data_IF_266379914497
#
_entry.id   IF_266379914497
#
_cell.length_a   1.000
_cell.length_b   1.000
_cell.length_c   1.000
_cell.angle_alpha   90.00
_cell.angle_beta   90.00
_cell.angle_gamma   90.00
#
_symmetry.space_group_name_H-M   'P 1'
#
loop_
_entity.id
_entity.type
_entity.pdbx_description
1 polymer ?
#
# COMPACT_ATOMS: atom_id res chain seq x y z
N UNK A 1 -21.17 -25.06 6.96
CA UNK A 1 -19.89 -24.83 5.78
C UNK A 1 -19.78 -22.96 5.78
N UNK A 2 -19.31 -22.59 6.13
CA UNK A 2 -18.69 -21.39 6.37
C UNK A 2 -18.42 -20.47 4.90
N UNK A 3 -19.44 -19.89 4.12
CA UNK A 3 -19.75 -19.41 3.45
C UNK A 3 -18.28 -18.36 3.23
N UNK A 4 -17.40 -18.48 2.31
CA UNK A 4 -16.32 -17.53 1.92
C UNK A 4 -16.57 -16.05 1.48
N UNK A 5 -15.81 -15.09 1.54
CA UNK A 5 -16.20 -13.76 0.78
C UNK A 5 -17.21 -13.93 -0.61
N UNK A 6 -17.53 -13.71 -1.05
CA UNK A 6 -18.29 -13.42 -2.22
C UNK A 6 -17.09 -12.82 -3.38
N UNK A 7 -17.35 -12.72 -4.16
CA UNK A 7 -16.26 -11.83 -5.47
C UNK A 7 -16.68 -10.32 -5.27
N UNK A 8 -17.25 -10.41 -5.41
CA UNK A 8 -18.19 -8.55 -5.36
C UNK A 8 -17.90 -8.00 -3.71
N UNK A 9 -17.55 -8.64 -2.57
CA UNK A 9 -17.16 -8.12 -1.57
C UNK A 9 -15.68 -8.09 -1.70
N UNK A 10 -15.05 -8.98 -2.58
CA UNK A 10 -13.40 -8.79 -2.99
C UNK A 10 -13.10 -7.92 -3.77
N UNK A 11 -14.41 -7.47 -4.81
CA UNK A 11 -13.94 -6.78 -5.72
C UNK A 11 -14.05 -5.06 -4.98
N UNK A 12 -15.33 -4.93 -4.23
CA UNK A 12 -15.31 -3.78 -3.70
C UNK A 12 -14.15 -3.32 -2.61
N UNK A 13 -13.48 -4.65 -1.55
CA UNK A 13 -12.10 -4.07 -1.12
C UNK A 13 -11.49 -3.90 -1.77
N UNK A 14 -11.09 -4.33 -3.00
CA UNK A 14 -10.26 -3.98 -3.84
C UNK A 14 -10.09 -2.74 -4.47
N UNK A 15 -11.06 -2.28 -5.24
CA UNK A 15 -11.27 -1.14 -5.66
C UNK A 15 -11.42 -0.21 -4.84
N UNK A 16 -11.49 0.47 -2.98
CA UNK A 16 -11.39 0.91 -1.93
C UNK A 16 -10.07 1.32 -1.63
N UNK A 17 -9.55 0.01 -1.80
CA UNK A 17 -8.16 0.01 -1.33
C UNK A 17 -7.07 0.52 -2.55
N UNK A 18 -7.61 0.29 -3.68
CA UNK A 18 -7.15 1.61 -5.16
C UNK A 18 -7.02 2.51 -4.66
N UNK A 19 -7.77 3.64 -3.60
CA UNK A 19 -8.45 4.94 -3.73
C UNK A 19 -7.23 5.53 -3.35
N UNK A 20 -6.15 4.94 -2.86
CA UNK A 20 -4.89 5.72 -2.25
C UNK A 20 -4.19 5.84 -3.26
N UNK A 21 -3.95 5.04 -4.34
CA UNK A 21 -2.86 5.01 -5.81
C UNK A 21 -3.91 5.89 -6.27
N UNK A 22 -4.91 5.78 -6.28
CA UNK A 22 -5.66 6.69 -7.49
C UNK A 22 -5.82 8.02 -6.85
N UNK A 23 -5.95 8.17 -5.61
CA UNK A 23 -5.36 9.78 -5.18
C UNK A 23 -4.17 10.17 -5.73
N UNK A 24 -2.96 9.33 -5.54
CA UNK A 24 -1.95 9.86 -6.10
C UNK A 24 -2.12 10.05 -7.83
N UNK A 25 -2.34 9.66 -8.17
CA UNK A 25 -2.20 9.62 -9.66
C UNK A 25 -3.31 10.98 -9.83
N UNK A 26 -4.31 10.91 -9.35
CA UNK A 26 -5.47 12.25 -8.90
C UNK A 26 -4.53 13.60 -9.10
N UNK A 27 -3.78 13.66 -7.85
CA UNK A 27 -3.27 14.65 -7.65
C UNK A 27 -1.90 15.01 -8.52
N UNK A 28 -1.46 13.83 -8.84
CA UNK A 28 -0.23 14.31 -10.13
C UNK A 28 -0.72 14.83 -11.26
N UNK A 29 -1.84 14.05 -11.96
CA UNK A 29 -2.31 14.60 -13.33
C UNK A 29 -4.00 15.86 -12.97
N UNK A 30 -4.30 16.28 -12.33
CA UNK A 30 -5.39 16.76 -11.97
C UNK A 30 -4.96 17.20 -11.20
N UNK A 31 -3.82 17.46 -10.20
CA UNK A 31 -3.53 18.89 -9.41
C UNK A 31 -4.83 18.83 -8.51
N UNK A 32 -5.85 17.79 -7.38
CA UNK A 32 -6.57 17.43 -6.55
C UNK A 32 -5.39 17.16 -5.36
N UNK A 33 -5.90 17.69 -3.56
CA UNK A 33 -5.36 17.65 -2.93
C UNK A 33 -5.02 16.48 -2.65
N UNK A 34 -3.45 15.72 -1.96
CA UNK A 34 -3.38 14.22 -1.90
C UNK A 34 -4.28 14.02 -0.27
N UNK A 35 -4.85 14.87 0.31
CA UNK A 35 -5.26 14.97 1.68
C UNK A 35 -7.07 14.34 1.46
N UNK A 36 -7.67 14.24 0.23
CA UNK A 36 -8.56 13.24 -0.08
C UNK A 36 -8.34 12.60 -0.40
N UNK A 37 -6.97 11.47 -0.51
CA UNK A 37 -7.05 10.22 0.12
C UNK A 37 -7.49 9.61 0.97
N UNK A 38 -7.36 10.08 2.19
CA UNK A 38 -7.22 9.55 3.71
C UNK A 38 -8.76 8.96 3.49
N UNK A 39 -9.59 9.79 3.70
CA UNK A 39 -11.02 9.52 3.92
C UNK A 39 -11.22 7.77 2.96
N UNK A 40 -10.28 7.10 2.07
CA UNK A 40 -11.40 6.64 0.73
C UNK A 40 -10.94 5.02 1.30
N UNK A 41 -10.90 4.66 2.31
CA UNK A 41 -10.51 3.34 2.70
C UNK A 41 -11.11 2.64 4.36
N UNK A 42 -10.88 4.20 4.74
CA UNK A 42 -12.28 3.47 6.48
C UNK A 42 -13.53 3.70 5.62
N UNK A 43 -13.74 4.99 5.15
CA UNK A 43 -15.61 5.18 5.16
C UNK A 43 -15.58 4.18 4.25
N UNK A 44 -15.10 3.29 3.12
CA UNK A 44 -15.67 2.89 2.19
C UNK A 44 -15.42 1.19 2.55
N UNK A 45 -14.24 0.78 3.74
CA UNK A 45 -14.42 -0.42 4.06
C UNK A 45 -15.34 -0.28 5.10
N UNK A 46 -15.60 0.33 5.98
CA UNK A 46 -17.10 0.67 6.59
C UNK A 46 -18.13 0.34 5.79
N UNK A 47 -18.44 1.18 4.64
CA UNK A 47 -20.03 0.98 3.99
C UNK A 47 -19.86 0.14 2.91
N UNK A 48 -18.75 -1.41 3.00
CA UNK A 48 -18.75 -2.33 2.79
C UNK A 48 -19.24 -3.16 4.08
N UNK A 49 -18.74 -3.28 5.13
CA UNK A 49 -19.24 -3.89 5.95
C UNK A 49 -20.66 -3.85 6.81
N UNK A 50 -20.77 -2.67 6.57
CA UNK A 50 -22.57 -2.12 7.04
C UNK A 50 -23.61 -2.88 5.85
N UNK A 51 -22.78 -2.99 4.45
CA UNK A 51 -23.99 -3.31 3.36
C UNK A 51 -23.86 -5.15 3.72
N UNK A 52 -22.28 -5.58 4.03
CA UNK A 52 -22.27 -7.05 4.35
C UNK A 52 -23.54 -7.35 5.55
N UNK A 53 -23.00 -6.80 6.20
CA UNK A 53 -24.01 -7.05 7.65
C UNK A 53 -25.75 -6.81 7.42
N UNK A 54 -25.81 -6.06 6.60
CA UNK A 54 -27.29 -5.43 6.55
C UNK A 54 -27.49 -6.65 5.09
N UNK A 55 -27.03 -6.87 4.20
CA UNK A 55 -27.23 -7.64 3.15
C UNK A 55 -28.13 -9.23 3.23
N UNK A 56 -26.63 -9.41 4.63
CA UNK A 56 -26.09 -10.93 5.17
C UNK A 56 -27.00 -11.51 6.04
N UNK A 57 -27.74 -10.69 6.99
CA UNK A 57 -28.55 -10.59 8.22
C UNK A 57 -27.79 -11.99 8.97
N UNK A 58 -26.88 -12.02 9.43
CA UNK A 58 -26.82 -12.71 10.71
C UNK A 58 -25.46 -14.48 10.59
N UNK A 59 -24.74 -13.97 8.89
CA UNK A 59 -23.38 -14.59 8.32
C UNK A 59 -22.37 -13.82 9.56
N UNK A 60 -22.60 -13.74 10.92
CA UNK A 60 -21.20 -13.70 11.04
C UNK A 60 -19.88 -14.30 10.42
N UNK A 61 -19.91 -15.73 10.56
CA UNK A 61 -19.01 -16.17 9.88
C UNK A 61 -17.95 -15.35 8.48
N UNK A 62 -19.40 -14.79 7.95
CA UNK A 62 -18.66 -14.11 6.76
C UNK A 62 -18.09 -13.19 7.00
N UNK A 63 -18.70 -11.96 7.93
CA UNK A 63 -17.86 -10.59 8.49
C UNK A 63 -16.81 -11.36 8.82
N UNK A 64 -16.59 -12.29 10.07
CA UNK A 64 -15.67 -12.67 10.62
C UNK A 64 -13.83 -13.02 9.41
N UNK A 65 -14.55 -14.03 8.31
CA UNK A 65 -14.05 -14.34 7.85
C UNK A 65 -13.03 -12.81 6.79
N UNK A 66 -14.24 -11.63 6.28
CA UNK A 66 -13.20 -10.31 6.05
C UNK A 66 -12.76 -9.76 7.05
N UNK A 67 -13.15 -9.39 8.06
CA UNK A 67 -12.74 -8.47 9.15
C UNK A 67 -10.86 -9.31 8.76
N UNK A 68 -10.88 -10.63 9.27
CA UNK A 68 -9.76 -11.24 9.60
C UNK A 68 -8.42 -10.96 8.38
N UNK A 69 -9.20 -11.21 6.74
CA UNK A 69 -8.85 -10.71 5.82
C UNK A 69 -7.89 -9.28 5.94
N UNK A 70 -8.84 -8.08 6.10
CA UNK A 70 -8.33 -6.58 6.33
C UNK A 70 -7.32 -6.95 7.27
N UNK A 71 -7.63 -7.12 8.60
CA UNK A 71 -6.63 -7.05 9.30
C UNK A 71 -4.91 -7.81 9.59
N UNK A 72 -5.40 -9.08 8.90
CA UNK A 72 -4.21 -9.46 8.47
C UNK A 72 -3.54 -9.35 7.45
N UNK A 73 -4.08 -8.71 6.25
CA UNK A 73 -3.38 -7.77 5.23
C UNK A 73 -2.56 -6.40 5.45
N UNK A 74 -3.49 -5.52 6.86
CA UNK A 74 -2.91 -4.67 7.21
C UNK A 74 -1.51 -4.59 8.08
N UNK A 75 -1.87 -5.73 8.51
CA UNK A 75 -0.50 -6.00 9.64
C UNK A 75 0.54 -6.54 8.90
N UNK A 76 0.39 -7.13 8.00
CA UNK A 76 1.03 -7.36 7.09
C UNK A 76 2.01 -6.62 6.35
N UNK A 77 1.06 -5.37 5.69
CA UNK A 77 1.37 -4.74 4.39
C UNK A 77 1.89 -3.62 5.59
N UNK A 78 1.60 -3.39 7.22
CA UNK A 78 2.80 -2.69 7.80
C UNK A 78 4.26 -2.85 7.92
N UNK A 79 4.20 -4.56 8.46
CA UNK A 79 5.57 -5.02 8.60
C UNK A 79 6.54 -5.12 7.38
N UNK A 80 5.92 -5.36 6.49
CA UNK A 80 6.38 -4.77 5.06
C UNK A 80 6.85 -3.84 4.58
N UNK A 81 6.43 -3.15 4.61
CA UNK A 81 6.28 -1.41 4.59
C UNK A 81 7.59 -1.11 5.28
N UNK A 82 7.87 -1.54 7.01
CA UNK A 82 9.41 -1.27 7.47
C UNK A 82 10.11 -2.29 7.23
N UNK A 83 9.72 -3.43 6.68
CA UNK A 83 11.24 -4.00 6.17
C UNK A 83 11.27 -3.23 4.79
N UNK A 84 10.57 -2.99 4.09
CA UNK A 84 11.06 -2.20 2.92
C UNK A 84 11.75 -0.67 3.59
N UNK A 85 11.54 -0.14 4.38
CA UNK A 85 12.07 1.06 4.79
C UNK A 85 13.46 0.85 5.63
N UNK A 86 13.29 -0.52 6.26
CA UNK A 86 15.10 -0.58 6.43
C UNK A 86 15.65 -1.22 5.56
N UNK A 87 15.65 -1.86 4.92
CA UNK A 87 16.16 -2.17 3.22
C UNK A 87 16.78 -0.97 2.59
N UNK A 88 15.99 0.00 2.31
CA UNK A 88 16.36 1.00 1.40
C UNK A 88 17.65 1.79 1.52
N UNK A 89 17.74 2.67 3.42
CA UNK A 89 19.46 2.81 3.60
C UNK A 89 20.44 2.17 3.87
N UNK A 90 19.80 0.65 3.85
CA UNK A 90 21.10 -0.17 3.69
C UNK A 90 21.76 -0.39 2.46
N UNK A 91 20.74 -0.78 1.79
CA UNK A 91 21.15 -0.84 0.01
C UNK A 91 22.09 0.59 -0.69
N UNK A 92 21.25 1.43 -0.07
CA UNK A 92 21.96 3.18 -0.89
C UNK A 92 23.55 2.63 -0.47
N UNK A 93 23.90 2.65 1.29
CA UNK A 93 24.87 2.11 1.91
C UNK A 93 26.03 1.43 1.15
N UNK A 94 25.87 0.34 0.53
CA UNK A 94 26.26 -1.14 0.15
C UNK A 94 26.94 -0.23 -1.06
N UNK A 95 25.74 0.40 -2.46
CA UNK A 95 25.90 0.41 -3.13
C UNK A 95 26.41 1.77 -3.59
N UNK A 96 26.91 2.72 -2.21
CA UNK A 96 27.07 3.37 -2.61
C UNK A 96 26.74 4.35 -3.37
N UNK A 97 25.02 4.85 -3.76
CA UNK A 97 24.00 5.52 -4.27
C UNK A 97 23.65 6.82 -3.61
N UNK A 98 23.58 7.38 -4.55
CA UNK A 98 23.46 9.22 -4.21
C UNK A 98 21.67 9.22 -3.83
N UNK A 99 20.87 8.90 -4.61
CA UNK A 99 19.77 8.95 -4.51
C UNK A 99 19.37 8.86 -2.81
N UNK A 100 18.09 9.92 -3.07
CA UNK A 100 17.78 9.90 -1.15
C UNK A 100 16.57 9.08 -1.33
N UNK A 101 16.69 7.46 -0.89
CA UNK A 101 15.48 6.64 -0.33
C UNK A 101 13.94 6.82 0.04
N UNK A 102 14.01 8.00 0.97
CA UNK A 102 12.63 8.35 1.48
C UNK A 102 12.20 10.04 1.02
N UNK A 103 13.00 10.20 -0.62
CA UNK A 103 12.53 11.25 -0.78
C UNK A 103 11.33 11.15 -1.95
N UNK A 104 10.57 10.51 -2.16
CA UNK A 104 8.71 10.42 -2.30
C UNK A 104 8.31 10.65 -1.01
N UNK A 105 8.21 10.15 0.03
CA UNK A 105 7.72 10.30 1.49
C UNK A 105 7.45 11.96 1.68
N UNK A 106 8.64 13.00 1.74
CA UNK A 106 8.93 14.12 1.44
C UNK A 106 7.99 14.87 0.62
N UNK A 107 8.07 14.34 -0.31
CA UNK A 107 6.73 15.02 -1.35
C UNK A 107 5.61 14.69 -1.33
N UNK A 108 5.63 13.87 -0.58
CA UNK A 108 3.62 13.31 -0.17
C UNK A 108 3.23 14.59 0.92
N UNK A 109 4.41 14.85 1.86
CA UNK A 109 3.77 15.77 2.87
C UNK A 109 4.21 16.89 2.35
N UNK A 110 4.84 17.43 1.67
CA UNK A 110 3.96 18.46 0.88
C UNK A 110 2.99 18.82 -0.03
N UNK A 111 2.55 17.69 -0.55
CA UNK A 111 1.70 17.86 -1.26
C UNK A 111 0.36 17.76 -0.67
N UNK A 112 0.35 16.99 0.85
CA UNK A 112 -1.09 16.69 2.07
C UNK A 112 -0.75 18.19 2.41
N UNK A 113 0.06 18.80 2.29
CA UNK A 113 0.19 20.19 3.34
C UNK A 113 0.16 21.26 3.09
N UNK A 114 0.64 21.81 1.71
CA UNK A 114 1.05 22.86 1.14
C UNK A 114 2.32 23.41 1.61
N UNK A 115 2.88 22.50 2.55
CA UNK A 115 4.21 23.38 3.36
C UNK A 115 5.26 22.56 2.70
N UNK A 116 6.53 23.05 2.90
CA UNK A 116 7.96 22.91 2.33
C UNK A 116 8.51 21.33 3.13
N UNK A 117 9.19 20.60 2.44
CA UNK A 117 10.04 19.38 2.71
C UNK A 117 10.66 20.10 4.29
N UNK A 118 10.79 19.57 5.40
CA UNK A 118 11.31 19.58 6.88
C UNK A 118 10.65 20.33 7.24
N UNK A 119 9.36 20.61 6.98
CA UNK A 119 8.43 21.47 8.14
C UNK A 119 8.04 20.14 9.04
N UNK A 120 7.54 20.20 9.94
CA UNK A 120 7.88 18.74 10.76
C UNK A 120 5.83 18.59 10.54
N UNK A 121 5.34 19.32 10.14
CA UNK A 121 3.54 18.86 9.65
C UNK A 121 3.32 17.77 8.53
N UNK A 122 4.65 18.30 7.30
CA UNK A 122 5.09 18.01 5.93
C UNK A 122 5.38 16.26 6.67
N UNK A 123 6.35 16.09 7.17
CA UNK A 123 7.15 15.05 7.27
C UNK A 123 6.12 14.15 8.22
N UNK A 124 5.30 14.28 8.82
CA UNK A 124 4.07 13.96 9.46
C UNK A 124 2.95 13.24 8.68
N UNK A 125 2.77 14.22 7.70
CA UNK A 125 1.72 13.84 6.69
C UNK A 125 2.35 13.19 6.02
N UNK A 126 3.55 13.08 5.04
CA UNK A 126 4.12 11.99 4.40
C UNK A 126 4.55 10.87 4.76
N UNK A 127 4.91 10.82 6.33
CA UNK A 127 5.06 9.35 6.42
C UNK A 127 3.94 8.76 6.73
N UNK A 128 2.52 9.25 7.16
CA UNK A 128 1.66 8.73 7.85
C UNK A 128 0.96 8.12 6.56
N UNK A 129 1.05 8.84 5.28
CA UNK A 129 0.30 8.19 3.99
C UNK A 129 1.10 7.13 3.44
N UNK A 130 2.59 7.44 3.68
CA UNK A 130 3.27 6.31 3.10
C UNK A 130 3.01 5.14 4.04
N UNK A 131 3.00 5.20 4.97
CA UNK A 131 2.43 3.55 5.80
C UNK A 131 1.21 3.50 5.36
N UNK A 132 -0.13 4.45 4.98
CA UNK A 132 -1.17 4.08 5.11
C UNK A 132 -1.30 3.21 3.49
N UNK A 133 -0.57 3.58 2.60
CA UNK A 133 -0.57 3.03 1.87
C UNK A 133 -0.06 2.02 1.50
N UNK A 134 1.17 1.09 2.41
CA UNK A 134 1.52 0.06 2.51
C UNK A 134 0.49 -0.99 3.14
N UNK A 135 -0.20 -0.26 4.44
CA UNK A 135 -1.43 -1.35 4.46
C UNK A 135 -2.32 -1.52 3.99
N UNK A 136 -2.62 -0.19 2.78
CA UNK A 136 -3.81 -0.79 1.81
C UNK A 136 -3.57 -1.49 0.53
N UNK A 137 -2.07 -1.57 0.24
CA UNK A 137 -1.85 -2.96 -0.95
C UNK A 137 -1.80 -3.71 0.16
N UNK A 138 -1.35 -4.31 1.01
CA UNK A 138 -1.16 -5.42 1.43
C UNK A 138 -2.81 -5.97 2.25
N UNK A 139 -3.90 -4.98 2.79
CA UNK A 139 -5.82 -5.35 2.41
C UNK A 139 -5.50 -5.81 1.08
N UNK A 140 -5.44 -5.60 -0.44
CA UNK A 140 -5.71 -5.42 -1.35
C UNK A 140 -5.07 -7.21 -1.57
N UNK A 141 -4.02 -7.05 -1.30
CA UNK A 141 -3.20 -8.41 -1.88
C UNK A 141 -3.71 -9.38 -0.66
N UNK A 142 -4.25 -9.43 0.22
CA UNK A 142 -4.90 -10.42 1.82
C UNK A 142 -6.46 -10.71 1.20
N UNK A 143 -7.17 -9.51 0.33
CA UNK A 143 -8.23 -9.74 -0.50
C UNK A 143 -8.40 -10.84 -1.53
N UNK A 144 -7.64 -10.67 -2.29
CA UNK A 144 -7.35 -11.17 -3.76
C UNK A 144 -6.96 -12.71 -3.71
N UNK A 145 -5.59 -13.14 -2.81
CA UNK A 145 -4.88 -13.89 -2.58
C UNK A 145 -4.81 -14.11 -0.65
N UNK A 146 -6.41 -14.87 -0.23
CA UNK A 146 -6.09 -14.88 1.24
C UNK A 146 -5.41 -15.81 1.61
N UNK A 147 -4.81 -16.97 0.66
CA UNK A 147 -3.37 -17.79 0.94
C UNK A 147 -2.47 -17.47 1.02
N UNK A 148 -2.17 -16.40 0.76
CA UNK A 148 -0.81 -15.48 0.67
C UNK A 148 0.15 -16.23 -0.65
N UNK A 149 1.29 -16.31 -0.33
CA UNK A 149 2.31 -16.90 -1.12
C UNK A 149 3.48 -15.72 -1.71
N UNK A 150 4.78 -16.20 -1.04
CA UNK A 150 6.12 -15.77 -1.44
C UNK A 150 6.41 -14.47 -2.94
N UNK A 151 5.79 -15.66 -4.08
CA UNK A 151 6.19 -15.27 -5.11
C UNK A 151 4.81 -14.64 -5.50
N UNK A 152 4.01 -14.87 -5.28
CA UNK A 152 2.51 -13.96 -5.67
C UNK A 152 2.37 -12.45 -5.14
N UNK A 153 3.12 -12.61 -3.52
CA UNK A 153 3.60 -11.19 -3.26
C UNK A 153 4.52 -10.28 -3.71
N UNK A 154 5.65 -10.79 -3.98
CA UNK A 154 6.72 -10.52 -5.10
C UNK A 154 5.83 -9.87 -6.06
N UNK A 155 5.59 -10.55 -7.01
CA UNK A 155 5.08 -10.41 -7.96
C UNK A 155 4.07 -9.19 -8.03
N UNK A 156 2.84 -9.15 -7.04
CA UNK A 156 2.12 -7.84 -6.67
C UNK A 156 2.36 -6.63 -6.28
N UNK A 157 4.02 -6.62 -5.60
CA UNK A 157 4.78 -5.81 -5.46
C UNK A 157 5.18 -5.12 -6.64
N UNK A 158 6.31 -5.75 -7.34
CA UNK A 158 7.07 -5.54 -8.27
C UNK A 158 5.74 -4.89 -9.55
N UNK A 159 4.20 -5.04 -9.89
CA UNK A 159 3.66 -4.85 -10.67
C UNK A 159 3.50 -3.28 -10.17
N UNK A 160 2.93 -2.75 -8.44
CA UNK A 160 2.39 -1.72 -7.84
C UNK A 160 3.66 -0.87 -8.41
N UNK A 161 5.04 -1.62 -8.25
CA UNK A 161 6.29 -0.48 -8.41
C UNK A 161 6.72 -0.27 -9.73
N UNK A 162 5.91 -0.91 -10.78
CA UNK A 162 5.94 -0.85 -12.50
C UNK A 162 5.30 0.62 -12.38
N UNK A 163 3.80 0.34 -11.93
CA UNK A 163 2.75 1.51 -12.13
C UNK A 163 3.35 2.51 -11.29
N UNK A 164 4.41 2.62 -10.20
CA UNK A 164 4.65 3.60 -9.56
C UNK A 164 5.73 4.36 -10.47
N UNK A 165 6.60 3.57 -11.38
CA UNK A 165 7.77 3.74 -11.96
C UNK A 165 7.07 4.86 -13.28
N UNK A 166 5.86 4.56 -13.86
CA UNK A 166 5.11 5.73 -14.71
C UNK A 166 4.63 6.35 -14.97
N UNK A 167 4.56 7.03 -13.01
CA UNK A 167 4.37 8.10 -12.57
C UNK A 167 5.41 9.16 -11.86
N UNK A 168 5.96 8.24 -11.25
CA UNK A 168 7.16 8.84 -10.48
C UNK A 168 8.25 9.73 -11.03
N UNK A 169 8.48 9.68 -12.23
CA UNK A 169 9.63 10.39 -13.15
C UNK A 169 9.14 11.64 -13.37
N UNK A 170 8.08 11.72 -13.71
CA UNK A 170 7.21 13.28 -13.78
C UNK A 170 7.16 13.69 -11.98
N UNK A 171 7.17 12.93 -11.29
CA UNK A 171 6.89 13.54 -9.74
C UNK A 171 7.52 13.66 -8.93
N UNK A 172 8.88 12.50 -9.15
CA UNK A 172 9.93 12.88 -7.95
C UNK A 172 11.39 13.80 -8.66
N UNK A 173 10.65 14.30 -9.88
CA UNK A 173 12.22 14.36 -10.46
C UNK A 173 12.94 13.41 -11.01
N UNK A 174 13.04 12.20 -10.96
CA UNK A 174 13.95 11.16 -10.82
C UNK A 174 14.33 10.54 -12.12
N UNK A 175 15.23 10.86 -12.67
CA UNK A 175 15.94 9.82 -13.97
C UNK A 175 15.64 8.93 -13.99
N UNK A 176 14.91 8.32 -14.85
CA UNK A 176 14.68 6.79 -15.22
C UNK A 176 16.33 6.13 -15.16
N UNK A 177 16.67 6.52 -15.28
CA UNK A 177 18.80 6.30 -15.55
C UNK A 177 19.29 5.91 -14.50
N UNK A 178 19.09 6.67 -13.37
CA UNK A 178 19.19 7.09 -11.95
C UNK A 178 19.41 5.12 -11.68
N UNK A 179 20.62 4.63 -11.57
CA UNK A 179 20.93 3.14 -11.13
C UNK A 179 20.43 3.33 -9.11
N UNK A 180 20.37 4.23 -8.42
CA UNK A 180 19.54 4.08 -7.43
C UNK A 180 17.91 4.48 -7.10
N UNK A 181 17.36 5.01 -7.78
CA UNK A 181 16.11 5.28 -8.10
C UNK A 181 15.48 3.91 -8.18
N UNK A 182 16.69 2.90 -9.73
CA UNK A 182 15.90 1.98 -10.03
C UNK A 182 15.60 0.86 -9.24
N UNK A 183 17.27 0.36 -8.50
CA UNK A 183 17.44 -0.62 -7.39
C UNK A 183 16.29 -0.42 -6.41
N UNK A 184 16.63 0.91 -5.61
CA UNK A 184 16.33 0.96 -4.16
C UNK A 184 14.54 0.53 -4.30
N UNK A 185 14.41 0.94 -5.65
CA UNK A 185 13.13 1.13 -6.07
C UNK A 185 12.40 -0.81 -5.90
N UNK A 186 13.12 -1.16 -7.02
CA UNK A 186 12.85 -2.51 -7.39
C UNK A 186 13.02 -3.32 -6.32
N UNK A 187 14.29 -3.73 -6.14
CA UNK A 187 14.76 -4.41 -4.34
C UNK A 187 13.41 -4.02 -3.54
N UNK A 188 13.31 -2.87 -3.03
CA UNK A 188 12.74 -2.76 -1.65
C UNK A 188 11.54 -2.90 -2.08
N UNK A 189 11.06 -3.09 -3.21
CA UNK A 189 9.42 -3.59 -3.54
C UNK A 189 9.28 -4.90 -3.44
N UNK A 190 10.70 -5.51 -4.10
CA UNK A 190 10.55 -6.87 -3.99
C UNK A 190 10.58 -7.63 -2.55
N UNK A 191 11.57 -7.22 -1.70
CA UNK A 191 11.40 -7.49 -0.37
C UNK A 191 10.01 -6.89 0.57
N UNK A 192 9.36 -5.82 0.73
CA UNK A 192 7.93 -5.38 0.48
C UNK A 192 7.17 -6.57 0.03
N UNK A 193 6.80 -7.22 -0.85
CA UNK A 193 6.74 -8.30 -1.39
C UNK A 193 6.29 -9.65 -0.84
N UNK A 194 7.49 -9.98 -0.72
CA UNK A 194 8.17 -11.56 -0.56
C UNK A 194 7.45 -11.59 1.09
N UNK A 195 7.50 -10.73 1.99
CA UNK A 195 7.42 -10.22 3.51
C UNK A 195 6.27 -10.24 3.18
N UNK A 196 5.41 -9.41 2.90
CA UNK A 196 3.38 -9.37 2.35
C UNK A 196 3.07 -10.84 2.38
N UNK A 197 3.78 -11.20 1.35
CA UNK A 197 3.19 -12.67 0.71
C UNK A 197 3.46 -13.92 1.66
N UNK A 198 4.43 -14.08 2.67
CA UNK A 198 4.80 -14.60 3.75
C UNK A 198 4.27 -14.55 4.70
N UNK A 199 3.85 -13.64 5.30
CA UNK A 199 3.29 -13.12 6.61
C UNK A 199 1.54 -13.31 6.33
N UNK A 200 1.16 -13.36 5.37
CA UNK A 200 -0.52 -13.36 4.70
C UNK A 200 -0.51 -14.99 4.39
N UNK A 201 0.61 -15.97 4.11
CA UNK A 201 0.74 -17.13 4.42
C UNK A 201 0.54 -17.75 5.43
N UNK A 202 1.01 -17.68 6.25
CA UNK A 202 1.61 -17.76 7.55
C UNK A 202 0.00 -17.53 8.72
N UNK A 203 -0.49 -16.27 8.30
CA UNK A 203 -1.45 -16.15 9.35
C UNK A 203 -2.68 -15.97 9.02
N UNK A 204 -2.76 -16.87 7.33
CA UNK A 204 -3.88 -17.54 6.97
C UNK A 204 -4.04 -18.96 7.77
N UNK A 205 -3.11 -19.43 7.89
CA UNK A 205 -3.14 -21.19 8.66
C UNK A 205 -3.24 -21.09 10.39
N UNK A 206 -2.75 -19.89 10.94
CA UNK A 206 -3.02 -19.82 12.15
C UNK A 206 -4.93 -19.89 12.30
#
# INVERSE_FOLDING_TARGET
MSRGITRVEALLGLALACTSGAGLIAATFLGVPLSFSAPFIVLPTAAILAGIAMAGRGDEARLHAFARLILVGAAAGLLATIAYDVSRPVLRAVFGFTFDPFRAIHIFGELITGRPAGDAWAEVAGWTYHFWNGISFGMMFALIRPKGGVILGFLWAEFLQVLMMAVYPAFLRARLDDPGFLVLGLVGHGLYGVVLGWLVARWWRA
#
